data_IF_814428901305
#
_entry.id   IF_814428901305
#
_cell.length_a   1.000
_cell.length_b   1.000
_cell.length_c   1.000
_cell.angle_alpha   90.00
_cell.angle_beta   90.00
_cell.angle_gamma   90.00
#
_symmetry.space_group_name_H-M   'P 1'
#
loop_
_entity.id
_entity.type
_entity.pdbx_description
1 polymer ?
#
# COMPACT_ATOMS: atom_id res chain seq x y z
N UNK A 1 21.65 2.34 -6.73
CA UNK A 1 21.42 2.03 -5.78
C UNK A 1 21.30 2.76 -4.26
N UNK A 2 22.85 3.44 -4.24
CA UNK A 2 22.74 3.76 -3.04
C UNK A 2 22.34 5.13 -2.40
N UNK A 3 21.68 5.71 -3.74
CA UNK A 3 21.57 7.15 -3.27
C UNK A 3 19.55 7.09 -2.65
N UNK A 4 18.92 5.98 -2.40
CA UNK A 4 17.38 5.88 -1.81
C UNK A 4 17.17 5.29 -0.20
N UNK A 5 17.91 5.22 0.87
CA UNK A 5 18.30 4.89 1.77
C UNK A 5 18.84 5.47 2.87
N UNK A 6 18.44 5.64 3.85
CA UNK A 6 18.76 6.84 4.38
C UNK A 6 18.03 6.46 6.20
N UNK A 7 19.10 6.05 7.13
CA UNK A 7 19.08 5.64 8.40
C UNK A 7 18.66 4.40 8.85
N UNK A 8 18.92 3.65 9.76
CA UNK A 8 18.42 2.16 10.27
C UNK A 8 17.85 2.44 11.35
N UNK A 9 16.87 1.97 11.81
CA UNK A 9 15.88 1.73 12.74
C UNK A 9 15.77 0.45 13.03
N UNK A 10 15.92 -0.42 14.22
CA UNK A 10 15.64 -1.28 15.62
C UNK A 10 14.61 -1.32 15.89
N UNK A 11 13.41 -2.45 15.24
CA UNK A 11 12.16 -2.15 15.64
C UNK A 11 12.27 -4.32 16.88
N UNK A 12 11.69 -3.38 18.03
CA UNK A 12 12.12 -4.27 19.37
C UNK A 12 10.47 -4.91 19.64
N UNK A 13 10.39 -6.00 19.33
CA UNK A 13 9.70 -7.53 19.97
C UNK A 13 10.10 -8.21 19.70
N UNK A 14 10.11 -9.33 21.39
CA UNK A 14 11.12 -10.55 21.63
C UNK A 14 11.26 -11.16 20.86
N UNK A 15 12.28 -11.42 19.78
CA UNK A 15 12.98 -12.97 19.37
C UNK A 15 13.79 -12.10 17.87
N UNK A 16 14.67 -11.70 17.60
CA UNK A 16 15.43 -11.64 16.83
C UNK A 16 15.13 -10.16 16.34
N UNK A 17 16.02 -9.08 16.50
CA UNK A 17 16.10 -7.37 15.72
C UNK A 17 16.68 -7.39 14.24
N UNK A 18 15.34 -7.93 13.61
CA UNK A 18 15.76 -7.25 12.22
C UNK A 18 16.06 -5.66 12.26
N UNK A 19 17.48 -5.27 11.39
CA UNK A 19 17.11 -4.44 10.99
C UNK A 19 15.96 -3.30 10.46
N UNK A 20 15.59 -2.74 10.07
CA UNK A 20 14.78 -1.69 9.26
C UNK A 20 14.79 -0.41 8.86
N UNK A 21 15.52 0.00 7.86
CA UNK A 21 15.94 0.81 7.17
C UNK A 21 15.34 1.80 6.32
N UNK A 22 14.85 3.29 6.54
CA UNK A 22 13.95 3.96 6.05
C UNK A 22 14.30 4.03 4.42
N UNK A 23 13.52 4.14 3.84
CA UNK A 23 13.40 4.24 2.07
C UNK A 23 13.38 5.58 1.94
N UNK A 24 13.51 6.43 0.57
CA UNK A 24 13.00 7.92 0.30
C UNK A 24 14.22 7.92 -1.17
N UNK A 25 12.88 7.79 -2.11
CA UNK A 25 12.49 7.53 -3.46
C UNK A 25 12.13 8.75 -4.07
N UNK A 26 13.01 9.72 -4.69
CA UNK A 26 12.84 11.38 -5.17
C UNK A 26 11.75 10.99 -6.36
N UNK A 27 10.94 12.04 -6.27
CA UNK A 27 9.53 12.02 -7.07
C UNK A 27 9.07 13.58 -7.73
N UNK A 28 9.32 13.69 -9.00
CA UNK A 28 8.48 15.30 -9.65
C UNK A 28 8.18 16.02 -8.43
N UNK A 29 7.53 15.68 -7.65
CA UNK A 29 6.55 16.51 -6.82
C UNK A 29 7.21 16.56 -5.26
N UNK A 30 8.51 15.40 -4.59
CA UNK A 30 8.85 15.40 -3.48
C UNK A 30 9.34 13.89 -3.53
N UNK A 31 8.76 13.09 -2.85
CA UNK A 31 9.85 11.71 -2.20
C UNK A 31 8.58 10.97 -1.47
N UNK A 32 8.61 9.52 -2.17
CA UNK A 32 8.07 8.26 -1.54
C UNK A 32 9.01 8.30 -0.21
N UNK A 33 8.62 7.85 0.35
CA UNK A 33 9.21 7.10 1.85
C UNK A 33 8.70 5.68 1.96
N UNK A 34 9.43 5.00 2.92
CA UNK A 34 8.78 3.73 3.61
C UNK A 34 10.22 3.17 4.12
N UNK A 35 9.83 1.79 4.26
CA UNK A 35 10.56 1.00 5.24
C UNK A 35 11.12 -0.79 4.33
N UNK A 36 12.55 -0.62 4.71
CA UNK A 36 13.09 -1.93 4.15
C UNK A 36 13.45 -2.91 4.91
N UNK A 37 13.29 -4.19 5.30
CA UNK A 37 13.71 -5.34 5.68
C UNK A 37 14.53 -6.22 5.02
N UNK A 38 15.47 -6.61 5.38
CA UNK A 38 15.99 -8.15 4.87
C UNK A 38 17.34 -7.46 3.75
N UNK A 39 18.26 -8.55 3.40
CA UNK A 39 19.37 -8.73 3.17
C UNK A 39 19.32 -7.68 1.60
N UNK A 40 20.42 -6.71 1.09
CA UNK A 40 20.32 -5.79 -0.14
C UNK A 40 20.18 -7.08 -1.53
N UNK A 41 20.82 -7.92 -1.32
CA UNK A 41 20.28 -9.33 -2.21
C UNK A 41 19.38 -10.03 -2.08
N UNK A 42 18.47 -10.35 -1.07
CA UNK A 42 17.22 -10.65 -0.97
C UNK A 42 16.33 -10.48 -2.69
N UNK A 43 15.28 -11.24 -2.33
CA UNK A 43 14.27 -11.46 -3.71
C UNK A 43 13.62 -10.44 -3.65
N UNK A 44 13.45 -9.28 -4.37
CA UNK A 44 12.38 -8.48 -4.20
C UNK A 44 11.05 -8.52 -3.74
N UNK A 45 10.51 -8.06 -2.78
CA UNK A 45 9.04 -7.75 -2.26
C UNK A 45 8.64 -6.24 -2.10
N UNK A 46 7.44 -5.63 -2.92
CA UNK A 46 6.88 -4.37 -2.85
C UNK A 46 5.62 -4.58 -2.15
N UNK A 47 5.71 -4.00 -0.90
CA UNK A 47 4.56 -3.36 0.12
C UNK A 47 3.59 -3.12 -0.13
N UNK A 48 2.01 -2.89 -0.34
CA UNK A 48 1.62 -1.45 -0.71
C UNK A 48 0.46 -1.63 0.49
N UNK A 49 0.48 -0.74 1.42
CA UNK A 49 -0.70 -0.40 2.13
C UNK A 49 -2.47 -0.08 2.05
N UNK A 50 -3.40 -0.33 2.91
CA UNK A 50 -4.58 0.34 2.64
C UNK A 50 -4.87 1.98 2.67
N UNK A 51 -5.84 2.26 2.35
CA UNK A 51 -6.43 3.83 2.17
C UNK A 51 -6.21 3.94 3.75
N UNK A 52 -5.60 5.38 3.87
CA UNK A 52 -5.30 5.83 5.01
C UNK A 52 -4.57 5.47 6.12
N UNK A 53 -4.11 4.44 5.99
CA UNK A 53 -2.94 3.75 6.54
C UNK A 53 -1.45 4.07 5.89
N UNK A 54 -0.49 3.65 6.40
CA UNK A 54 0.81 3.87 6.15
C UNK A 54 2.11 2.54 6.24
N UNK A 55 3.38 2.19 5.46
CA UNK A 55 3.85 1.52 5.25
C UNK A 55 3.66 0.72 6.45
N UNK A 56 3.72 1.20 8.01
CA UNK A 56 4.18 0.67 9.00
C UNK A 56 2.64 -0.46 9.50
N UNK A 57 1.81 -0.74 8.38
CA UNK A 57 0.53 -1.90 8.62
C UNK A 57 1.43 -3.08 8.44
N UNK A 58 2.87 -2.92 7.76
CA UNK A 58 3.42 -4.14 7.64
C UNK A 58 4.81 -4.90 8.86
N UNK A 59 4.90 -3.55 10.02
CA UNK A 59 5.47 -3.91 10.85
C UNK A 59 4.92 -5.39 11.70
N UNK A 60 4.10 -5.93 11.63
CA UNK A 60 3.40 -7.12 12.35
C UNK A 60 3.91 -8.48 10.96
N UNK A 61 3.59 -8.29 10.26
CA UNK A 61 3.66 -9.14 9.21
C UNK A 61 5.28 -9.34 8.55
N UNK A 62 5.82 -8.34 8.35
CA UNK A 62 7.28 -8.55 7.92
C UNK A 62 8.10 -9.62 8.88
N UNK A 63 8.04 -9.55 9.93
CA UNK A 63 9.19 -10.35 10.50
C UNK A 63 8.33 -11.33 10.94
N UNK A 64 7.80 -12.54 10.79
CA UNK A 64 7.13 -13.27 10.64
C UNK A 64 7.57 -13.78 9.01
N UNK A 65 7.91 -12.96 8.11
CA UNK A 65 8.14 -13.71 6.31
C UNK A 65 9.77 -14.36 6.44
N UNK A 66 9.75 -15.02 4.97
CA UNK A 66 11.20 -15.54 5.11
C UNK A 66 12.55 -14.17 5.26
N UNK A 67 13.39 -14.75 5.68
CA UNK A 67 14.42 -13.62 5.81
C UNK A 67 15.19 -13.50 4.34
N UNK A 68 14.92 -14.69 3.37
CA UNK A 68 16.14 -14.33 1.87
C UNK A 68 15.36 -13.24 1.45
N UNK A 69 14.19 -12.79 1.87
CA UNK A 69 13.66 -11.48 0.65
C UNK A 69 14.27 -10.18 0.98
N UNK A 70 13.86 -9.32 -0.08
CA UNK A 70 13.79 -7.49 0.61
C UNK A 70 12.52 -6.65 0.44
N UNK A 71 12.46 -6.97 1.51
CA UNK A 71 10.74 -5.78 1.70
C UNK A 71 10.96 -5.20 1.54
N UNK A 72 10.14 -4.44 1.17
CA UNK A 72 10.56 -2.80 0.40
C UNK A 72 9.27 -2.23 0.73
N UNK A 73 8.39 -2.01 1.64
CA UNK A 73 7.17 -1.11 1.89
C UNK A 73 6.68 0.37 1.72
N UNK A 74 5.89 0.89 0.90
CA UNK A 74 6.23 2.11 0.52
C UNK A 74 5.10 2.82 1.43
N UNK A 75 5.28 4.29 2.28
CA UNK A 75 4.16 4.88 2.43
C UNK A 75 3.25 5.10 0.62
N UNK A 76 2.34 5.56 0.29
CA UNK A 76 2.00 6.07 -1.10
C UNK A 76 2.20 7.41 -1.07
N UNK A 77 2.03 8.38 -2.05
CA UNK A 77 1.69 9.33 -2.26
C UNK A 77 0.43 10.08 -1.02
N UNK A 78 1.38 11.40 -0.35
CA UNK A 78 -0.59 11.68 0.36
C UNK A 78 -0.29 10.50 2.04
N UNK A 79 0.63 9.95 2.19
CA UNK A 79 0.19 9.66 3.17
C UNK A 79 1.70 9.01 3.91
N UNK A 80 1.58 8.64 5.05
CA UNK A 80 2.59 7.92 5.87
C UNK A 80 3.65 9.53 5.42
N UNK A 81 4.64 9.48 5.70
CA UNK A 81 5.69 10.48 5.27
C UNK A 81 5.98 10.86 3.78
N UNK A 82 5.16 9.82 3.04
CA UNK A 82 5.63 10.39 1.58
C UNK A 82 4.71 11.87 1.47
N UNK A 83 5.48 12.84 0.39
CA UNK A 83 5.40 13.75 -0.17
C UNK A 83 3.92 13.92 -0.51
N UNK A 84 2.66 14.76 0.24
CA UNK A 84 1.60 15.35 -0.78
C UNK A 84 1.59 15.52 -2.42
N UNK A 85 0.53 15.37 -3.28
CA UNK A 85 0.40 15.30 -4.57
C UNK A 85 0.27 17.23 -4.51
N UNK A 86 1.17 18.04 -5.84
CA UNK A 86 0.84 19.35 -5.44
C UNK A 86 -1.03 19.64 -5.94
N UNK A 87 -1.22 21.07 -5.67
CA UNK A 87 -1.93 21.42 -5.51
C UNK A 87 -3.05 21.44 -7.39
N UNK A 88 -3.94 20.92 -7.33
CA UNK A 88 -4.58 20.34 -8.89
C UNK A 88 -4.51 19.18 -8.95
N UNK A 89 -3.95 17.94 -8.42
CA UNK A 89 -3.13 17.00 -8.98
C UNK A 89 -4.74 16.37 -7.81
N UNK A 90 -5.12 15.04 -8.58
CA UNK A 90 -6.22 13.93 -8.18
C UNK A 90 -5.82 12.93 -7.28
N UNK A 91 -6.01 11.93 -6.39
CA UNK A 91 -5.83 10.87 -5.80
C UNK A 91 -6.24 9.58 -6.19
N UNK A 92 -5.90 9.15 -7.49
CA UNK A 92 -5.97 8.21 -8.09
C UNK A 92 -5.48 6.78 -8.17
N UNK A 93 -6.49 5.61 -8.73
CA UNK A 93 -5.34 4.24 -8.43
C UNK A 93 -4.40 4.42 -9.94
N UNK A 94 -4.46 4.93 -11.07
CA UNK A 94 -3.46 4.92 -12.07
C UNK A 94 -2.40 5.77 -11.74
N UNK A 95 -2.87 6.78 -10.84
CA UNK A 95 -1.86 7.60 -10.66
C UNK A 95 -0.77 7.19 -9.25
N UNK A 96 -1.32 6.28 -8.45
CA UNK A 96 0.09 5.77 -7.55
C UNK A 96 0.24 3.99 -8.23
N UNK A 97 0.08 3.45 -9.22
CA UNK A 97 0.73 2.84 -10.37
C UNK A 97 1.60 3.61 -10.70
N UNK A 98 1.17 4.41 -11.31
CA UNK A 98 2.53 5.72 -11.94
C UNK A 98 3.62 5.33 -10.80
N UNK A 99 3.25 6.05 -9.42
CA UNK A 99 4.52 5.89 -8.40
C UNK A 99 5.00 4.55 -8.25
N UNK A 100 4.35 3.61 -8.34
CA UNK A 100 4.77 2.33 -8.25
C UNK A 100 5.99 2.25 -9.18
N UNK A 101 5.97 2.59 -10.58
CA UNK A 101 6.59 2.31 -11.72
C UNK A 101 7.60 3.32 -11.34
N UNK A 102 7.76 4.46 -10.66
CA UNK A 102 8.88 5.51 -10.17
C UNK A 102 9.94 4.69 -9.01
N UNK A 103 9.21 3.98 -8.46
CA UNK A 103 9.59 3.16 -6.99
C UNK A 103 10.48 2.34 -7.41
N UNK A 104 9.81 1.03 -8.19
CA UNK A 104 10.59 -0.17 -8.96
C UNK A 104 11.58 0.49 -9.77
N UNK A 105 11.56 1.53 -10.44
CA UNK A 105 12.65 2.09 -11.38
C UNK A 105 13.88 2.54 -10.73
N UNK A 106 13.34 3.33 -9.44
CA UNK A 106 14.50 3.77 -8.72
C UNK A 106 15.83 2.36 -7.74
N UNK A 107 14.96 1.72 -8.12
CA UNK A 107 14.82 0.75 -7.01
C UNK A 107 16.39 -0.33 -7.64
N UNK A 108 16.20 -0.18 -9.54
CA UNK A 108 16.53 -1.38 -10.09
C UNK A 108 15.97 -2.76 -10.33
N UNK A 109 14.87 -2.53 -10.06
CA UNK A 109 14.35 -3.77 -10.06
C UNK A 109 13.55 -4.18 -11.21
N UNK A 110 13.77 -5.47 -11.93
CA UNK A 110 12.90 -5.66 -13.36
C UNK A 110 12.41 -6.49 -12.76
N UNK A 111 12.38 -7.62 -11.90
CA UNK A 111 11.49 -8.51 -11.74
C UNK A 111 11.21 -8.55 -9.95
N UNK A 112 9.82 -8.82 -9.95
CA UNK A 112 9.75 -8.99 -7.84
C UNK A 112 7.94 -9.41 -7.99
N UNK A 113 8.18 -9.38 -6.20
CA UNK A 113 7.03 -10.24 -6.00
C UNK A 113 6.29 -8.65 -5.34
N UNK A 114 4.60 -8.68 -5.43
CA UNK A 114 4.26 -7.90 -4.61
C UNK A 114 3.14 -8.04 -3.81
N UNK A 115 3.12 -7.41 -2.00
CA UNK A 115 2.13 -7.55 -1.29
C UNK A 115 1.52 -6.41 -1.21
N UNK A 116 -0.17 -6.72 -1.60
CA UNK A 116 -0.67 -5.51 -1.07
C UNK A 116 -1.89 -6.05 -0.37
N UNK A 117 -2.29 -4.97 0.62
CA UNK A 117 -3.07 -4.65 1.46
C UNK A 117 -4.88 -3.49 0.91
N UNK A 118 -5.71 -4.11 0.71
CA UNK A 118 -7.15 -3.11 0.36
C UNK A 118 -7.21 -2.31 -0.19
N UNK A 119 -6.70 -0.93 -0.37
CA UNK A 119 -6.61 0.19 -1.73
C UNK A 119 -5.12 0.06 -2.06
N UNK A 120 -3.62 -1.00 -1.28
CA UNK A 120 -2.78 -1.13 -2.01
C UNK A 120 -2.55 -2.89 -2.74
N UNK A 121 -3.60 -3.74 -2.55
CA UNK A 121 -4.00 -4.64 -3.15
C UNK A 121 -4.88 -4.31 -4.59
N UNK A 122 -5.53 -3.26 -4.93
CA UNK A 122 -5.99 -2.62 -6.16
C UNK A 122 -4.58 -2.14 -7.09
N UNK A 123 -4.08 -1.46 -6.10
CA UNK A 123 -3.08 -0.90 -6.84
C UNK A 123 -1.68 -1.89 -7.25
N UNK A 124 -1.58 -3.06 -6.52
CA UNK A 124 -0.89 -4.14 -6.59
C UNK A 124 -1.25 -5.19 -7.79
N UNK A 125 -2.18 -5.09 -7.74
CA UNK A 125 -3.82 -5.99 -9.26
C UNK A 125 -3.40 -5.07 -10.49
N UNK A 126 -3.38 -3.74 -10.35
CA UNK A 126 -3.55 -2.58 -11.97
C UNK A 126 -2.61 -2.86 -12.04
N UNK A 127 -1.29 -2.66 -11.35
CA UNK A 127 0.06 -2.84 -11.75
C UNK A 127 0.99 -4.24 -12.28
N UNK A 128 0.27 -5.28 -11.50
CA UNK A 128 0.07 -6.87 -12.21
C UNK A 128 -0.17 -7.19 -13.38
N UNK A 129 -1.45 -6.45 -13.75
CA UNK A 129 -1.81 -6.24 -15.43
C UNK A 129 -1.55 -5.37 -16.05
N UNK A 130 -0.80 -4.53 -15.79
CA UNK A 130 -0.19 -3.82 -17.17
C UNK A 130 1.33 -4.46 -17.43
N UNK A 131 2.03 -4.84 -16.54
CA UNK A 131 3.31 -5.01 -16.27
C UNK A 131 3.18 -6.83 -15.59
N UNK A 132 2.93 -7.69 -16.48
CA UNK A 132 2.80 -8.94 -15.50
C UNK A 132 4.46 -9.32 -16.07
N UNK A 133 5.26 -8.82 -17.17
CA UNK A 133 6.73 -9.50 -17.06
C UNK A 133 7.67 -9.03 -15.79
N UNK A 134 7.38 -8.04 -15.51
CA UNK A 134 7.63 -7.56 -13.95
C UNK A 134 7.58 -8.86 -13.13
N UNK A 135 6.17 -8.58 -13.03
CA UNK A 135 5.77 -9.49 -11.45
C UNK A 135 5.99 -11.28 -11.26
N UNK A 136 6.73 -11.58 -10.48
CA UNK A 136 6.93 -12.85 -10.01
C UNK A 136 5.51 -13.24 -9.08
N UNK A 137 5.26 -12.73 -8.37
CA UNK A 137 3.93 -13.57 -7.62
C UNK A 137 3.43 -12.19 -7.30
N UNK A 138 1.81 -12.19 -6.89
CA UNK A 138 1.09 -11.16 -6.12
C UNK A 138 0.21 -11.95 -4.85
N UNK A 139 0.60 -11.58 -3.91
CA UNK A 139 -0.27 -11.69 -2.34
C UNK A 139 -1.35 -10.18 -2.02
N UNK A 140 -2.35 -10.73 -1.97
CA UNK A 140 -3.61 -9.86 -2.31
C UNK A 140 -4.77 -9.84 -0.85
N UNK A 141 -4.12 -8.90 0.33
CA UNK A 141 -5.01 -8.89 2.25
C UNK A 141 -6.10 -8.39 1.77
N UNK A 142 -7.10 -9.37 1.61
CA UNK A 142 -8.46 -8.36 2.04
C UNK A 142 -8.53 -7.30 1.00
N UNK A 143 -7.95 -7.83 -0.13
CA UNK A 143 -8.73 -6.66 -1.65
C UNK A 143 -9.63 -7.38 -2.40
N UNK A 144 -10.47 -7.00 -3.31
CA UNK A 144 -11.31 -7.85 -4.01
C UNK A 144 -11.24 -6.83 -5.24
N UNK A 145 -10.20 -6.32 -5.52
CA UNK A 145 -10.10 -5.93 -7.22
C UNK A 145 -11.04 -4.94 -7.35
N UNK A 146 -11.38 -4.55 -8.47
CA UNK A 146 -11.95 -2.97 -8.77
C UNK A 146 -13.53 -3.23 -8.08
N UNK A 147 -13.43 -2.78 -7.05
CA UNK A 147 -14.91 -2.26 -6.61
C UNK A 147 -15.55 -1.37 -7.72
N UNK A 148 -16.76 -2.42 -8.54
CA UNK A 148 -18.16 -1.95 -9.11
C UNK A 148 -18.67 -0.55 -8.64
N UNK A 149 -18.76 0.69 -8.58
CA UNK A 149 -19.35 2.05 -8.29
C UNK A 149 -20.78 2.17 -9.46
N UNK A 150 -22.24 2.68 -9.05
CA UNK A 150 -22.99 2.77 -9.62
C UNK A 150 -23.28 4.28 -8.45
N UNK A 151 -24.46 5.14 -8.88
CA UNK A 151 -23.78 6.26 -10.74
C UNK A 151 -22.27 6.35 -10.56
N UNK A 152 -21.86 5.65 -11.63
CA UNK A 152 -20.15 6.34 -11.87
C UNK A 152 -20.10 7.96 -12.12
N UNK A 153 -20.96 7.97 -12.81
CA UNK A 153 -21.21 9.70 -13.43
C UNK A 153 -21.29 10.86 -11.99
N UNK A 154 -22.58 10.34 -11.17
CA UNK A 154 -22.08 10.98 -9.73
C UNK A 154 -21.13 11.13 -8.87
N UNK A 155 -20.74 9.87 -8.54
CA UNK A 155 -19.46 9.76 -8.24
C UNK A 155 -17.79 10.60 -8.51
N UNK A 156 -18.49 10.62 -9.59
CA UNK A 156 -17.29 11.38 -10.53
C UNK A 156 -17.36 12.61 -10.32
N UNK A 157 -18.67 13.31 -10.34
CA UNK A 157 -19.07 14.80 -10.21
C UNK A 157 -18.55 14.91 -8.97
N UNK A 158 -18.78 14.62 -8.05
CA UNK A 158 -18.87 15.02 -6.67
C UNK A 158 -17.20 14.83 -6.15
N UNK A 159 -16.40 13.97 -7.27
CA UNK A 159 -14.90 13.65 -6.72
C UNK A 159 -14.54 15.23 -7.33
N UNK A 160 -14.88 15.72 -8.21
CA UNK A 160 -14.40 16.97 -9.22
C UNK A 160 -14.59 18.25 -8.20
N UNK A 161 -16.10 18.34 -8.23
CA UNK A 161 -16.94 19.03 -7.41
C UNK A 161 -16.28 19.14 -5.96
N UNK A 162 -15.89 17.97 -5.17
CA UNK A 162 -15.19 18.32 -3.77
C UNK A 162 -13.23 18.92 -4.22
N UNK A 163 -12.98 18.59 -5.19
CA UNK A 163 -11.41 19.43 -5.25
C UNK A 163 -11.81 20.59 -5.39
N UNK A 164 -12.44 20.92 -6.10
CA UNK A 164 -12.77 21.90 -7.03
C UNK A 164 -13.05 23.18 -5.47
N UNK A 165 -13.70 22.52 -4.74
CA UNK A 165 -14.52 23.16 -3.41
C UNK A 165 -13.32 23.06 -1.93
N UNK A 166 -12.46 22.33 -2.31
CA UNK A 166 -11.21 22.06 -1.19
C UNK A 166 -10.38 23.25 -1.81
N UNK A 167 -10.11 23.37 -2.80
CA UNK A 167 -9.08 24.25 -3.48
C UNK A 167 -9.62 25.64 -3.11
N UNK A 168 -10.41 26.08 -3.31
CA UNK A 168 -10.98 27.23 -2.73
C UNK A 168 -11.25 27.62 -1.65
N UNK A 169 -11.62 26.61 -0.61
CA UNK A 169 -11.36 27.20 0.80
C UNK A 169 -9.63 27.51 1.03
N UNK A 170 -8.92 26.19 -0.01
CA UNK A 170 -7.95 26.07 1.25
C UNK A 170 -6.94 27.30 1.52
N UNK A 171 -7.24 28.65 1.17
CA UNK A 171 -6.44 29.77 1.41
C UNK A 171 -6.38 29.96 2.75
N UNK A 172 -7.00 29.83 3.96
CA UNK A 172 -7.81 29.96 5.56
C UNK A 172 -7.45 28.44 6.62
N UNK A 173 -7.01 27.43 6.01
CA UNK A 173 -7.51 26.56 7.41
C UNK A 173 -6.20 26.13 7.94
N UNK A 174 -6.25 26.89 9.16
CA UNK A 174 -5.10 26.27 10.35
C UNK A 174 -5.48 24.77 10.65
N UNK A 175 -3.81 24.45 10.22
CA UNK A 175 -4.20 22.44 10.76
C UNK A 175 -4.78 22.41 12.38
N UNK A 176 -5.39 21.49 12.15
CA UNK A 176 -5.72 20.66 13.69
C UNK A 176 -4.93 20.46 14.54
N UNK A 177 -4.51 20.37 15.78
CA UNK A 177 -3.28 19.93 16.72
C UNK A 177 -5.00 19.18 17.52
N UNK A 178 -3.88 18.39 17.76
CA UNK A 178 -4.07 16.97 18.78
C UNK A 178 -3.29 16.97 19.88
N UNK A 179 -3.35 16.45 21.06
CA UNK A 179 -2.97 15.29 21.63
C UNK A 179 -2.86 14.31 20.68
N UNK A 180 -1.60 13.36 21.21
CA UNK A 180 -1.70 11.63 20.64
C UNK A 180 -2.65 11.24 21.34
N UNK A 181 -2.87 10.89 22.55
CA UNK A 181 -4.30 10.42 22.87
C UNK A 181 -5.43 10.63 22.27
N UNK A 182 -5.93 11.84 21.75
CA UNK A 182 -6.84 12.32 20.99
C UNK A 182 -6.77 11.86 19.76
N UNK A 183 -5.19 11.66 19.19
CA UNK A 183 -5.07 11.45 17.89
C UNK A 183 -5.49 9.59 17.65
N UNK A 184 -5.01 9.19 18.93
CA UNK A 184 -5.28 7.62 18.95
C UNK A 184 -6.50 7.72 18.85
N UNK A 185 -7.63 8.17 19.89
CA UNK A 185 -9.37 7.66 19.89
C UNK A 185 -9.33 8.09 18.25
N UNK A 186 -8.93 8.98 17.92
CA UNK A 186 -9.66 9.20 16.48
C UNK A 186 -9.42 8.31 15.53
N UNK A 187 -8.79 7.56 15.16
CA UNK A 187 -8.02 6.61 14.52
C UNK A 187 -8.79 5.40 15.21
N UNK A 188 -8.49 5.27 16.44
CA UNK A 188 -9.68 3.95 16.66
C UNK A 188 -10.88 3.91 16.41
N UNK A 189 -11.77 5.33 16.81
CA UNK A 189 -13.51 5.56 16.28
C UNK A 189 -13.39 5.20 14.83
N UNK A 190 -12.75 5.31 13.87
CA UNK A 190 -13.04 5.34 12.74
C UNK A 190 -12.84 3.88 12.12
N UNK A 191 -11.73 3.37 12.48
CA UNK A 191 -11.48 1.86 12.72
C UNK A 191 -11.57 1.16 13.97
N UNK A 192 -12.72 0.75 14.08
CA UNK A 192 -12.81 -0.39 15.33
C UNK A 192 -12.11 -1.64 15.56
N UNK A 193 -11.78 -1.81 13.83
CA UNK A 193 -11.02 -3.06 14.08
C UNK A 193 -9.66 -2.96 14.35
N UNK A 194 -9.03 -2.12 14.62
CA UNK A 194 -7.46 -2.02 15.18
C UNK A 194 -7.26 -1.84 16.62
N UNK A 195 -6.60 -3.14 16.86
CA UNK A 195 -6.01 -3.09 18.25
C UNK A 195 -5.33 -1.73 18.19
N UNK A 196 -5.05 -1.84 19.55
CA UNK A 196 -4.81 -0.67 20.19
C UNK A 196 -3.15 -0.10 19.99
N UNK A 197 -2.41 -1.45 19.57
CA UNK A 197 -1.42 -1.67 19.06
C UNK A 197 -0.99 -1.57 17.68
N UNK A 198 -2.05 -1.81 17.18
CA UNK A 198 -1.70 -1.46 16.14
C UNK A 198 -2.37 0.03 15.57
N UNK A 199 -2.92 0.13 16.33
CA UNK A 199 -3.21 2.22 16.65
C UNK A 199 -2.15 3.33 16.37
N UNK A 200 -1.10 2.69 17.45
CA UNK A 200 0.15 2.63 17.70
C UNK A 200 0.93 2.61 16.70
N UNK A 201 1.08 1.45 15.93
CA UNK A 201 2.02 1.43 15.12
C UNK A 201 2.01 2.08 13.68
N UNK A 202 0.62 2.45 13.31
CA UNK A 202 0.02 3.19 12.24
C UNK A 202 0.24 4.73 12.45
N UNK A 203 0.26 5.18 13.90
CA UNK A 203 0.44 6.70 14.31
C UNK A 203 2.34 6.97 14.19
N UNK A 204 2.75 6.07 14.38
CA UNK A 204 4.54 6.35 14.31
C UNK A 204 4.53 7.58 13.19
N UNK A 205 4.12 6.75 11.72
CA UNK A 205 3.96 7.41 10.87
C UNK A 205 3.09 8.38 10.44
N UNK A 206 1.81 8.29 11.18
CA UNK A 206 0.18 9.05 10.81
C UNK A 206 0.32 9.83 11.29
N UNK A 207 1.03 10.62 11.93
CA UNK A 207 1.61 11.51 12.61
C UNK A 207 2.49 12.48 12.46
N UNK A 208 2.94 13.90 12.43
CA UNK A 208 3.64 14.88 12.81
C UNK A 208 3.81 16.15 13.65
N UNK A 209 5.12 16.30 14.43
CA UNK A 209 5.04 16.66 15.43
C UNK A 209 5.08 18.51 15.37
N UNK A 210 4.25 18.60 16.06
CA UNK A 210 3.60 20.92 15.53
C UNK A 210 4.16 20.88 17.09
N UNK A 211 4.17 22.30 16.64
CA UNK A 211 4.23 23.49 18.37
C UNK A 211 2.65 22.80 19.03
N UNK A 212 2.74 22.43 20.19
CA UNK A 212 1.63 22.33 21.01
C UNK A 212 0.88 21.05 20.60
N UNK A 213 1.45 20.38 19.73
CA UNK A 213 1.01 18.64 19.73
C UNK A 213 1.30 18.05 18.79
N UNK A 214 0.28 17.03 17.90
CA UNK A 214 0.39 15.89 16.50
C UNK A 214 -0.34 16.72 15.75
N UNK A 215 -0.39 16.71 14.50
CA UNK A 215 -1.43 16.80 13.53
C UNK A 215 -1.10 15.09 12.63
N UNK A 216 -2.23 14.88 11.76
CA UNK A 216 -1.88 13.79 10.83
C UNK A 216 -1.12 14.46 9.70
N UNK A 217 0.14 13.67 9.42
CA UNK A 217 0.90 13.37 8.38
C UNK A 217 -0.18 13.30 6.92
N UNK A 218 -0.95 13.17 7.22
CA UNK A 218 -1.97 12.25 5.40
C UNK A 218 -2.45 13.46 5.01
N UNK A 219 -2.68 13.66 3.91
CA UNK A 219 -3.21 14.64 2.83
C UNK A 219 -4.59 14.78 3.00
N UNK A 220 -5.36 15.37 2.88
CA UNK A 220 -6.74 15.73 3.53
C UNK A 220 -7.79 14.91 1.82
N UNK A 221 -7.11 15.33 0.85
CA UNK A 221 -7.55 15.21 -0.42
C UNK A 221 -7.70 13.53 -0.68
N UNK A 222 -6.77 12.64 0.25
CA UNK A 222 -6.80 11.56 -0.19
C UNK A 222 -8.43 10.94 0.18
N UNK A 223 -9.14 11.93 0.65
CA UNK A 223 -10.62 11.09 1.63
C UNK A 223 -11.82 11.94 0.13
N UNK A 224 -11.10 12.59 -0.74
CA UNK A 224 -12.12 13.64 -1.74
C UNK A 224 -12.39 11.93 -2.49
N UNK A 225 -13.34 12.25 -3.41
CA UNK A 225 -14.36 10.89 -4.19
C UNK A 225 -13.09 10.41 -5.15
N UNK A 226 -12.48 9.18 -5.22
CA UNK A 226 -11.88 8.90 -6.44
C UNK A 226 -12.62 9.44 -7.99
N UNK A 227 -11.98 9.72 -8.64
CA UNK A 227 -13.02 10.36 -9.68
C UNK A 227 -12.47 9.04 -10.69
N UNK A 228 -11.49 7.98 -10.45
CA UNK A 228 -11.77 7.20 -11.52
C UNK A 228 -12.41 5.69 -11.12
N UNK A 229 -13.89 5.83 -11.86
CA UNK A 229 -14.96 4.16 -11.40
C UNK A 229 -14.87 4.02 -12.60
N UNK A 230 -15.60 2.71 -12.28
CA UNK A 230 -16.10 2.03 -13.23
C UNK A 230 -17.67 1.11 -12.82
N UNK A 231 -18.24 1.23 -13.68
CA UNK A 231 -19.61 0.32 -13.50
C UNK A 231 -19.58 -1.30 -13.62
N UNK A 232 -20.20 -1.72 -12.45
CA UNK A 232 -19.72 -3.84 -13.14
C UNK A 232 -20.21 -3.95 -14.18
N UNK A 233 -21.22 -3.34 -15.31
CA UNK A 233 -21.41 -3.56 -16.42
C UNK A 233 -20.39 -3.26 -17.29
N UNK A 234 -19.42 -1.94 -17.18
CA UNK A 234 -18.32 -1.72 -17.90
C UNK A 234 -17.15 -2.75 -17.68
N UNK A 235 -17.06 -3.33 -15.94
CA UNK A 235 -16.02 -4.63 -16.08
C UNK A 235 -16.87 -5.94 -16.72
N UNK A 236 -17.98 -6.04 -16.64
CA UNK A 236 -18.26 -6.91 -17.58
C UNK A 236 -18.09 -6.98 -18.63
N UNK A 237 -17.70 -5.81 -19.53
CA UNK A 237 -17.93 -5.53 -21.18
C UNK A 237 -16.13 -6.11 -20.84
N UNK A 238 -15.67 -5.13 -20.42
CA UNK A 238 -13.63 -5.49 -20.26
C UNK A 238 -13.30 -6.84 -19.82
N UNK A 239 -13.99 -7.55 -19.54
CA UNK A 239 -14.07 -9.03 -19.44
C UNK A 239 -14.16 -9.50 -20.46
N UNK A 240 -14.99 -9.56 -20.92
CA UNK A 240 -15.84 -10.10 -22.02
C UNK A 240 -14.97 -9.97 -23.37
N UNK A 241 -14.24 -9.09 -23.86
CA UNK A 241 -13.06 -8.75 -24.65
C UNK A 241 -11.85 -9.59 -24.31
N UNK A 242 -11.62 -10.50 -23.30
CA UNK A 242 -10.51 -10.30 -22.69
C UNK A 242 -10.58 -12.32 -21.97
N UNK A 243 -11.39 -13.31 -22.66
CA UNK A 243 -11.96 -14.18 -21.84
C UNK A 243 -10.73 -15.33 -21.92
N UNK A 244 -9.63 -15.05 -22.61
CA UNK A 244 -8.61 -16.00 -22.85
C UNK A 244 -7.73 -15.48 -21.31
N UNK A 245 -7.80 -14.37 -20.95
CA UNK A 245 -6.75 -13.75 -19.93
C UNK A 245 -7.43 -13.98 -18.42
N UNK A 246 -8.91 -14.48 -18.69
CA UNK A 246 -9.36 -14.89 -17.45
C UNK A 246 -9.73 -16.14 -17.33
N UNK A 247 -9.43 -16.72 -18.10
CA UNK A 247 -9.26 -18.22 -18.03
C UNK A 247 -8.04 -19.20 -17.60
N UNK A 248 -7.10 -18.03 -17.90
CA UNK A 248 -5.59 -18.56 -16.93
C UNK A 248 -5.09 -17.97 -15.52
N UNK A 249 -6.45 -16.37 -15.39
CA UNK A 249 -5.91 -16.13 -14.07
C UNK A 249 -7.27 -17.25 -13.31
N UNK A 250 -8.12 -17.66 -13.53
CA UNK A 250 -8.60 -18.45 -12.64
C UNK A 250 -8.61 -19.69 -12.23
N UNK A 251 -7.40 -20.31 -12.86
CA UNK A 251 -7.03 -21.77 -12.94
C UNK A 251 -5.42 -21.83 -12.03
N UNK A 252 -5.04 -20.41 -11.90
CA UNK A 252 -3.49 -20.40 -11.13
C UNK A 252 -3.36 -19.74 -9.65
N UNK A 253 -4.90 -18.82 -9.20
CA UNK A 253 -4.72 -18.46 -7.67
C UNK A 253 -5.77 -19.31 -7.08
N UNK A 254 -4.88 -18.92 -5.98
CA UNK A 254 -5.15 -19.46 -4.39
C UNK A 254 -6.37 -18.29 -3.44
N UNK A 255 -6.89 -18.86 -3.08
CA UNK A 255 -8.26 -17.54 -2.02
C UNK A 255 -8.17 -18.63 -0.90
N UNK A 256 -7.84 -18.38 0.61
CA UNK A 256 -8.03 -18.56 1.92
C UNK A 256 -8.57 -17.11 2.61
N UNK A 257 -9.70 -17.77 2.91
CA UNK A 257 -10.33 -17.39 4.21
C UNK A 257 -9.23 -17.31 5.64
N UNK A 258 -9.55 -16.63 6.65
CA UNK A 258 -8.73 -16.24 7.10
C UNK A 258 -9.44 -15.87 8.02
N UNK A 259 -9.66 -16.31 9.61
CA UNK A 259 -10.55 -15.77 10.52
C UNK A 259 -9.74 -14.20 11.25
N UNK A 260 -10.21 -13.19 11.39
CA UNK A 260 -10.02 -12.05 11.57
C UNK A 260 -10.73 -10.89 11.10
N UNK A 261 -10.14 -9.77 10.90
CA UNK A 261 -10.96 -8.38 10.45
C UNK A 261 -9.90 -8.08 9.19
N UNK A 262 -10.08 -6.66 8.93
CA UNK A 262 -10.14 -6.21 7.56
C UNK A 262 -8.39 -6.19 7.61
N UNK A 263 -7.66 -5.81 8.60
CA UNK A 263 -6.41 -5.58 9.06
C UNK A 263 -5.73 -6.58 10.04
N UNK A 264 -6.16 -8.16 9.68
CA UNK A 264 -5.93 -9.47 9.86
C UNK A 264 -4.02 -9.67 10.38
N UNK A 265 -3.53 -9.18 8.85
CA UNK A 265 -2.09 -9.31 8.88
C UNK A 265 -1.11 -8.58 9.54
N UNK A 266 -2.34 -7.08 10.48
CA UNK A 266 -1.37 -6.02 10.96
C UNK A 266 -1.80 -6.44 12.68
N UNK A 267 -2.77 -6.66 12.82
CA UNK A 267 -3.55 -7.08 14.55
C UNK A 267 -2.85 -8.89 14.79
N UNK A 268 -3.25 -10.11 14.54
CA UNK A 268 -3.02 -10.91 14.00
C UNK A 268 -2.28 -11.72 12.94
N UNK A 269 -0.57 -11.05 12.64
CA UNK A 269 0.09 -11.23 11.63
C UNK A 269 0.47 -13.18 11.68
N UNK A 270 0.10 -14.12 12.57
CA UNK A 270 0.27 -15.72 12.46
C UNK A 270 -0.36 -16.30 11.92
N UNK A 271 -1.55 -15.31 11.82
CA UNK A 271 -3.09 -16.04 10.96
C UNK A 271 -2.50 -16.29 9.46
N UNK A 272 -1.87 -15.09 9.20
CA UNK A 272 -1.81 -15.01 7.46
C UNK A 272 -0.20 -15.03 6.94
N UNK A 273 0.84 -14.64 8.27
CA UNK A 273 1.97 -15.18 7.52
C UNK A 273 2.24 -16.75 7.36
N UNK A 274 2.15 -17.64 7.43
CA UNK A 274 2.15 -18.94 7.37
C UNK A 274 1.83 -19.31 5.45
N UNK A 275 0.56 -18.70 5.78
CA UNK A 275 0.06 -18.79 3.86
C UNK A 275 0.53 -17.99 3.35
N UNK A 276 1.51 -16.85 3.62
CA UNK A 276 2.18 -15.82 2.68
C UNK A 276 3.59 -16.69 2.35
N UNK A 277 4.43 -16.82 3.44
CA UNK A 277 5.64 -18.02 3.17
C UNK A 277 5.19 -18.81 1.98
N UNK A 278 4.75 -20.16 2.38
CA UNK A 278 4.34 -20.91 2.10
C UNK A 278 4.35 -20.88 -0.03
N UNK A 279 3.08 -19.40 0.01
CA UNK A 279 3.04 -19.01 -1.51
C UNK A 279 4.44 -18.38 -1.94
N UNK A 280 4.89 -17.58 -1.15
CA UNK A 280 6.35 -16.83 -2.05
C UNK A 280 7.59 -18.62 -2.06
N UNK A 281 7.44 -19.29 -1.10
CA UNK A 281 8.54 -20.33 -0.99
C UNK A 281 8.03 -21.06 -2.85
N UNK A 282 6.46 -21.54 -2.57
CA UNK A 282 6.02 -22.34 -3.73
C UNK A 282 7.11 -21.50 -5.08
N UNK A 283 6.39 -19.90 -5.40
CA UNK A 283 7.13 -19.67 -6.57
C UNK A 283 8.16 -19.25 -6.89
N UNK A 284 8.89 -19.54 -5.43
CA UNK A 284 10.68 -19.33 -5.66
C UNK A 284 11.12 -20.62 -5.81
N UNK A 285 10.37 -21.61 -5.83
CA UNK A 285 10.98 -23.24 -6.54
C UNK A 285 11.00 -23.47 -8.08
N UNK A 286 9.62 -22.68 -8.10
CA UNK A 286 9.03 -22.99 -9.85
C UNK A 286 10.34 -22.04 -10.67
N UNK A 287 10.63 -20.86 -10.06
CA UNK A 287 11.01 -20.25 -10.95
C UNK A 287 13.04 -20.63 -11.40
N UNK A 288 13.49 -21.24 -10.41
CA UNK A 288 14.42 -22.25 -10.55
C UNK A 288 14.48 -23.06 -11.74
N UNK A 289 13.04 -23.71 -11.58
CA UNK A 289 13.14 -25.12 -12.57
C UNK A 289 12.69 -24.52 -14.31
N UNK A 290 12.61 -23.31 -14.31
CA UNK A 290 11.92 -22.12 -15.36
C UNK A 290 13.40 -21.87 -16.17
N UNK A 291 14.14 -22.48 -17.45
CA UNK A 291 15.31 -21.67 -18.13
C UNK A 291 15.00 -20.53 -18.51
N UNK A 292 15.80 -19.24 -18.16
CA UNK A 292 15.96 -17.59 -18.82
C UNK A 292 16.04 -18.39 -20.48
N UNK A 293 14.78 -17.98 -21.50
CA UNK A 293 15.00 -17.87 -22.48
C UNK A 293 16.19 -16.78 -22.62
#
# INVERSE_FOLDING_TARGET
>A
VMQALKGVRYLSTSTVKQAVSELSVAVPWGEIRGKVWGPENGRPVLCLHGWADNCGTFNSLIPLLPKEYRYVAVDLAGHGFSSHRPRGAFYSFPSYVADVCRVVNALQWDRFSIIGHSMGGNVAGMYSALYPEMVDAIVLLDSYGFLPTDPVTEIMKQGIDGLLQFEKKSEEKKEKIYSYDEAAKRLSDVNPSLSKESVNILLERGLVQTDGGVTFSRDFRINLKNIVRISLEQILLSLLIHIIMLLSFVLQHKVVMVPGDHHVHLNNPEAVAPLVRDFLHTRALVQKETPKL
#
